data_IF_704256269747
#
_entry.id   IF_704256269747
#
_cell.length_a   1.000
_cell.length_b   1.000
_cell.length_c   1.000
_cell.angle_alpha   90.00
_cell.angle_beta   90.00
_cell.angle_gamma   90.00
#
_symmetry.space_group_name_H-M   'P 1'
#
loop_
_entity.id
_entity.type
_entity.pdbx_description
1 polymer ?
#
# COMPACT_ATOMS: atom_id res chain seq x y z
N UNK A 1 -25.53 -9.74 -19.49
CA UNK A 1 -25.09 -11.26 -19.40
C UNK A 1 -23.81 -10.39 -18.54
N UNK A 2 -24.11 -11.18 -17.53
CA UNK A 2 -23.75 -11.06 -15.78
C UNK A 2 -22.06 -11.47 -15.86
N UNK A 3 -20.81 -10.82 -16.25
CA UNK A 3 -19.66 -11.34 -15.72
C UNK A 3 -20.09 -11.74 -14.33
N UNK A 4 -19.60 -13.51 -14.51
CA UNK A 4 -19.52 -13.81 -13.24
C UNK A 4 -17.92 -13.50 -12.57
N UNK A 5 -18.60 -13.15 -11.20
CA UNK A 5 -16.90 -12.30 -10.71
C UNK A 5 -16.53 -13.80 -10.37
N UNK A 6 -14.87 -13.69 -11.11
CA UNK A 6 -14.02 -15.22 -10.77
C UNK A 6 -13.56 -14.57 -9.38
N UNK A 7 -14.14 -15.02 -8.11
CA UNK A 7 -13.90 -14.78 -6.69
C UNK A 7 -13.47 -15.78 -6.79
N UNK A 8 -12.08 -16.51 -6.63
CA UNK A 8 -12.14 -18.20 -6.61
C UNK A 8 -10.93 -17.77 -5.31
N UNK A 9 -11.42 -18.01 -4.06
CA UNK A 9 -10.66 -17.63 -2.79
C UNK A 9 -9.32 -18.25 -3.33
N UNK A 10 -8.38 -17.52 -2.80
CA UNK A 10 -6.83 -17.72 -2.70
C UNK A 10 -6.32 -19.19 -2.18
N UNK A 11 -5.86 -19.95 -2.91
CA UNK A 11 -5.61 -21.20 -1.94
C UNK A 11 -3.97 -21.23 -1.81
N UNK A 12 -3.76 -21.95 -0.63
CA UNK A 12 -2.38 -22.59 -0.47
C UNK A 12 -1.74 -23.26 -1.76
N UNK A 13 -0.62 -23.46 -1.74
CA UNK A 13 0.17 -24.02 -2.66
C UNK A 13 0.95 -25.39 -1.74
N UNK A 14 1.36 -26.44 -2.71
CA UNK A 14 1.88 -27.38 -1.68
C UNK A 14 3.58 -26.19 -1.36
N UNK A 15 4.08 -25.57 -2.63
CA UNK A 15 5.03 -24.98 -2.07
C UNK A 15 4.78 -23.54 -0.63
N UNK A 16 3.64 -22.84 -0.67
CA UNK A 16 3.28 -22.16 0.20
C UNK A 16 3.23 -22.89 1.96
N UNK A 17 2.24 -24.59 2.07
CA UNK A 17 2.67 -25.15 3.38
C UNK A 17 3.99 -25.55 3.75
N UNK A 18 4.67 -25.64 2.52
CA UNK A 18 6.56 -26.31 2.45
C UNK A 18 6.78 -25.19 3.91
N UNK A 19 6.90 -23.65 2.71
CA UNK A 19 7.52 -22.32 3.40
C UNK A 19 6.51 -22.06 4.93
N UNK A 20 5.40 -22.62 4.87
CA UNK A 20 4.64 -22.27 6.25
C UNK A 20 5.40 -23.42 7.44
N UNK A 21 5.56 -24.33 7.18
CA UNK A 21 6.21 -25.24 8.09
C UNK A 21 7.36 -25.08 8.13
N UNK A 22 8.27 -24.76 7.31
CA UNK A 22 9.48 -24.18 7.55
C UNK A 22 9.86 -22.88 8.26
N UNK A 23 9.06 -21.94 8.53
CA UNK A 23 8.71 -20.54 9.23
C UNK A 23 8.50 -20.86 10.54
N UNK A 24 7.74 -21.98 10.82
CA UNK A 24 6.84 -21.62 11.97
C UNK A 24 7.58 -21.61 13.08
N UNK A 25 8.57 -21.99 13.16
CA UNK A 25 9.57 -22.21 14.32
C UNK A 25 10.44 -20.69 14.60
N UNK A 26 10.31 -19.89 13.79
CA UNK A 26 10.58 -18.38 13.69
C UNK A 26 9.88 -17.45 13.40
N UNK A 27 8.45 -17.94 13.06
CA UNK A 27 7.67 -16.61 13.34
C UNK A 27 6.91 -16.58 15.03
N UNK A 28 6.63 -15.11 15.48
CA UNK A 28 6.44 -14.37 16.44
C UNK A 28 5.00 -14.70 16.64
N UNK A 29 4.56 -15.08 17.80
CA UNK A 29 3.20 -15.26 18.46
C UNK A 29 2.34 -14.16 17.66
N UNK A 30 3.09 -12.91 18.13
CA UNK A 30 2.09 -11.38 17.63
C UNK A 30 2.85 -10.83 16.81
N UNK A 31 2.03 -10.91 15.14
CA UNK A 31 2.89 -10.21 14.33
C UNK A 31 2.00 -8.71 13.90
N UNK A 32 2.76 -7.81 13.49
CA UNK A 32 2.33 -6.69 12.69
C UNK A 32 3.08 -6.59 11.38
N UNK A 33 2.40 -6.53 10.27
CA UNK A 33 2.33 -6.00 9.11
C UNK A 33 2.72 -4.86 8.91
N UNK A 34 4.59 -4.58 8.23
CA UNK A 34 4.81 -3.26 8.27
C UNK A 34 4.84 -2.65 6.71
N UNK A 35 4.19 -3.41 5.76
CA UNK A 35 4.27 -3.34 4.16
C UNK A 35 3.15 -3.99 3.63
N UNK A 36 2.03 -3.38 3.49
CA UNK A 36 1.16 -4.14 2.31
C UNK A 36 0.32 -3.13 2.04
N UNK A 37 -0.07 -3.76 0.82
CA UNK A 37 -0.91 -2.64 0.10
C UNK A 37 -2.63 -3.19 -0.20
N UNK A 38 -3.20 -1.98 -0.03
CA UNK A 38 -4.83 -2.30 -0.29
C UNK A 38 -4.95 -1.68 -1.06
N UNK A 39 -6.16 -2.51 -2.15
CA UNK A 39 -6.63 -1.54 -2.77
C UNK A 39 -8.13 -2.30 -3.61
N UNK A 40 -9.44 -1.28 -4.46
CA UNK A 40 -10.11 -1.82 -5.40
C UNK A 40 -9.45 -1.78 -6.87
N UNK A 41 -9.75 -2.85 -7.40
CA UNK A 41 -9.32 -2.73 -8.98
C UNK A 41 -10.03 -1.97 -9.49
N UNK A 42 -11.28 -1.48 -9.02
CA UNK A 42 -11.47 -0.22 -9.69
C UNK A 42 -10.78 1.51 -10.33
N UNK A 43 -9.98 1.27 -9.07
CA UNK A 43 -9.18 2.31 -8.70
C UNK A 43 -8.15 2.52 -9.02
N UNK A 44 -7.39 1.43 -9.53
CA UNK A 44 -5.91 1.21 -10.14
C UNK A 44 -5.85 1.52 -11.59
N UNK A 45 -7.27 1.65 -12.72
CA UNK A 45 -6.79 2.16 -13.98
C UNK A 45 -5.65 1.05 -14.75
N UNK A 46 -5.82 -0.08 -14.43
CA UNK A 46 -4.58 -1.24 -14.54
C UNK A 46 -4.57 -1.51 -16.26
N UNK A 47 -3.64 -1.25 -16.31
CA UNK A 47 -3.45 -1.81 -18.14
C UNK A 47 -4.16 -3.79 -18.03
N UNK A 48 -4.63 -4.39 -19.29
CA UNK A 48 -5.23 -5.24 -19.55
C UNK A 48 -4.29 -6.27 -19.18
N UNK A 49 -2.84 -6.18 -18.88
CA UNK A 49 -2.20 -7.30 -19.26
C UNK A 49 -1.00 -7.11 -17.19
N UNK A 50 -1.67 -6.41 -17.00
CA UNK A 50 -0.90 -5.71 -15.37
C UNK A 50 -1.74 -7.17 -14.41
N UNK A 51 -0.41 -7.30 -13.49
CA UNK A 51 -0.50 -8.66 -12.82
C UNK A 51 -1.71 -8.18 -11.89
N UNK A 52 -1.75 -7.07 -11.61
CA UNK A 52 -2.90 -6.98 -10.54
C UNK A 52 -4.31 -7.06 -11.22
N UNK A 53 -4.83 -7.67 -12.44
CA UNK A 53 -5.69 -7.45 -12.60
C UNK A 53 -6.25 -9.83 -12.65
N UNK A 54 -5.33 -10.43 -11.90
CA UNK A 54 -5.26 -11.73 -11.18
C UNK A 54 -4.95 -11.83 -9.77
N UNK A 55 -5.46 -10.42 -9.31
CA UNK A 55 -6.02 -10.34 -8.04
C UNK A 55 -7.16 -9.93 -7.24
N UNK A 56 -7.45 -10.29 -5.92
CA UNK A 56 -9.26 -10.01 -5.34
C UNK A 56 -9.45 -8.39 -5.93
N UNK A 57 -11.12 -8.29 -6.46
CA UNK A 57 -11.44 -6.90 -6.60
C UNK A 57 -11.17 -5.95 -5.83
N UNK A 58 -11.07 -6.67 -4.55
CA UNK A 58 -11.58 -5.57 -3.44
C UNK A 58 -10.25 -6.14 -2.72
N UNK A 59 -8.99 -5.72 -2.35
CA UNK A 59 -7.73 -6.20 -1.28
C UNK A 59 -7.86 -5.29 -0.16
N UNK A 60 -9.17 -5.58 0.71
CA UNK A 60 -8.53 -4.39 2.14
C UNK A 60 -8.29 -5.18 3.46
N UNK A 61 -8.40 -4.78 4.56
CA UNK A 61 -8.60 -5.30 5.73
C UNK A 61 -8.95 -6.70 5.72
N UNK A 62 -10.05 -7.08 5.49
CA UNK A 62 -10.91 -8.44 5.96
C UNK A 62 -9.85 -9.30 4.89
N UNK A 63 -9.47 -8.68 3.07
CA UNK A 63 -8.40 -9.72 2.67
C UNK A 63 -7.18 -10.14 2.96
N UNK A 64 -6.94 -8.91 3.69
CA UNK A 64 -5.48 -8.96 3.76
C UNK A 64 -5.43 -9.87 4.99
N UNK A 65 -6.45 -9.91 6.59
CA UNK A 65 -6.60 -10.60 7.61
C UNK A 65 -6.52 -12.02 7.18
N UNK A 66 -7.63 -12.54 6.59
CA UNK A 66 -7.76 -13.93 5.96
C UNK A 66 -6.64 -14.41 4.92
N UNK A 67 -5.94 -13.94 4.32
CA UNK A 67 -5.05 -13.97 3.26
C UNK A 67 -3.57 -14.46 4.57
N UNK A 68 -2.99 -13.59 5.74
CA UNK A 68 -2.27 -13.34 6.21
C UNK A 68 -2.36 -14.69 7.18
N UNK A 69 -3.45 -14.60 7.78
CA UNK A 69 -4.10 -15.60 8.73
C UNK A 69 -3.45 -17.27 7.69
N UNK A 70 -4.04 -17.37 7.12
CA UNK A 70 -3.77 -18.59 6.19
C UNK A 70 -2.09 -19.05 6.16
N UNK A 71 -1.03 -17.85 5.74
CA UNK A 71 0.45 -18.26 5.75
C UNK A 71 0.87 -17.95 6.96
N UNK A 72 -0.01 -17.83 8.25
CA UNK A 72 0.42 -17.58 9.73
C UNK A 72 -0.45 -18.00 10.64
N UNK A 73 -0.66 -19.29 10.78
CA UNK A 73 -1.70 -20.37 10.94
C UNK A 73 -1.65 -19.66 12.54
N UNK A 74 -0.37 -19.56 13.54
CA UNK A 74 -0.18 -19.55 14.55
C UNK A 74 0.04 -18.27 15.12
N UNK A 75 0.41 -17.21 14.23
CA UNK A 75 0.15 -16.29 14.82
C UNK A 75 -0.95 -15.26 15.24
N UNK A 76 -1.04 -14.42 16.33
CA UNK A 76 -1.83 -13.47 16.18
C UNK A 76 -1.37 -11.90 16.03
N UNK A 77 -2.85 -11.71 14.17
CA UNK A 77 -2.38 -10.57 13.68
C UNK A 77 -2.50 -9.20 14.51
N UNK A 78 -2.13 -8.70 14.86
CA UNK A 78 -2.08 -7.20 15.52
C UNK A 78 -2.37 -6.40 14.38
N UNK A 79 -2.48 -6.39 13.41
CA UNK A 79 -2.44 -5.21 12.21
C UNK A 79 -1.53 -5.02 11.50
N UNK A 80 -1.48 -3.16 10.68
CA UNK A 80 -0.45 -3.29 9.96
C UNK A 80 -0.33 -2.37 9.37
N UNK A 81 0.89 -1.69 8.64
CA UNK A 81 1.10 -0.65 8.01
C UNK A 81 0.70 -0.72 6.77
N UNK A 82 -0.95 -0.10 6.15
CA UNK A 82 -0.90 -0.19 5.09
C UNK A 82 -0.78 1.13 3.94
N UNK A 83 -1.08 1.21 2.82
CA UNK A 83 -1.18 2.37 1.77
C UNK A 83 -1.48 1.46 0.33
N UNK A 84 -2.17 2.63 -0.63
CA UNK A 84 -2.62 1.74 -1.86
C UNK A 84 -1.75 1.64 -2.53
N UNK A 85 -2.21 0.87 -3.43
CA UNK A 85 -1.48 0.13 -4.69
C UNK A 85 -0.70 1.02 -5.81
N UNK A 86 0.55 1.74 -5.91
CA UNK A 86 0.88 2.47 -6.51
C UNK A 86 0.87 2.50 -8.22
N UNK A 87 0.06 2.70 -9.05
CA UNK A 87 0.22 2.49 -10.62
C UNK A 87 -0.07 3.64 -10.95
N UNK A 88 0.65 4.39 -12.59
CA UNK A 88 0.62 5.37 -12.90
C UNK A 88 -0.43 6.03 -13.07
N UNK A 89 -1.86 5.48 -13.43
CA UNK A 89 -2.90 5.95 -13.34
C UNK A 89 -3.70 5.76 -12.36
N UNK A 90 -3.65 5.37 -10.98
CA UNK A 90 -4.24 5.60 -9.84
C UNK A 90 -5.37 6.43 -9.98
N UNK A 91 -6.35 6.16 -9.40
CA UNK A 91 -7.19 7.32 -8.73
C UNK A 91 -6.70 7.55 -7.88
N UNK A 92 -5.91 8.55 -7.50
CA UNK A 92 -5.38 8.74 -5.96
C UNK A 92 -6.51 8.75 -5.05
N UNK A 93 -7.36 9.67 -4.98
CA UNK A 93 -8.16 10.08 -4.00
C UNK A 93 -9.25 9.20 -3.72
N UNK A 94 -9.62 8.15 -4.90
CA UNK A 94 -10.59 6.96 -4.34
C UNK A 94 -9.52 6.16 -3.54
N UNK A 95 -8.42 6.12 -4.15
CA UNK A 95 -7.56 4.88 -3.65
C UNK A 95 -7.32 5.47 -1.81
N UNK A 96 -7.00 6.70 -1.79
CA UNK A 96 -6.66 7.20 -0.65
C UNK A 96 -8.12 7.11 0.71
N UNK A 97 -8.99 7.33 0.15
CA UNK A 97 -10.50 7.34 0.93
C UNK A 97 -10.53 5.41 0.99
N UNK A 98 -10.26 4.80 -0.31
CA UNK A 98 -10.55 3.59 0.27
C UNK A 98 -9.52 3.06 1.51
N UNK A 99 -8.70 3.98 1.12
CA UNK A 99 -7.61 3.21 2.69
C UNK A 99 -7.94 3.76 4.24
N UNK A 100 -8.75 5.09 3.85
CA UNK A 100 -8.88 5.14 4.95
C UNK A 100 -10.52 4.59 5.64
N UNK A 101 -11.15 4.51 5.15
CA UNK A 101 -12.75 3.93 5.34
C UNK A 101 -12.20 2.25 5.69
N UNK A 102 -11.35 1.67 5.33
CA UNK A 102 -10.21 0.69 5.60
C UNK A 102 -9.87 0.23 6.85
N UNK A 103 -9.12 1.34 6.91
CA UNK A 103 -8.28 1.17 8.33
C UNK A 103 -9.31 1.94 9.66
N UNK A 104 -10.74 1.83 9.40
CA UNK A 104 -11.60 2.16 11.05
C UNK A 104 -12.16 0.44 10.90
N UNK A 105 -11.58 -0.45 9.93
CA UNK A 105 -12.03 -1.67 10.61
C UNK A 105 -11.03 -2.11 11.92
N UNK A 106 -9.90 -1.93 12.08
CA UNK A 106 -9.01 -2.16 12.29
C UNK A 106 -8.54 -0.89 13.74
N UNK A 107 -8.34 -1.27 15.07
CA UNK A 107 -7.82 -0.95 15.98
C UNK A 107 -6.26 -0.18 15.75
N UNK A 108 -5.46 -1.16 16.12
CA UNK A 108 -4.11 -1.23 15.82
C UNK A 108 -3.58 -0.65 14.50
N UNK A 109 -4.20 -1.21 13.18
CA UNK A 109 -3.99 -0.66 11.85
C UNK A 109 -3.01 0.82 12.07
N UNK A 110 -2.68 1.22 11.05
CA UNK A 110 -2.37 2.37 10.58
C UNK A 110 -1.93 2.60 8.90
N UNK A 111 -1.90 3.36 8.36
CA UNK A 111 -1.88 3.69 7.13
C UNK A 111 -1.16 5.43 6.71
N UNK A 112 0.03 4.80 5.46
CA UNK A 112 0.37 6.07 5.07
C UNK A 112 -0.31 6.08 3.55
N UNK A 113 -0.61 7.37 3.30
CA UNK A 113 -1.47 8.10 2.38
C UNK A 113 -0.12 8.01 0.93
N UNK A 114 -0.94 7.74 -0.31
CA UNK A 114 -0.41 7.50 -1.66
C UNK A 114 -0.05 9.02 -1.87
N UNK A 115 1.12 9.84 -2.65
CA UNK A 115 0.76 10.99 -2.38
C UNK A 115 1.68 11.11 -3.62
N UNK A 116 1.41 12.48 -5.14
CA UNK A 116 2.31 12.48 -6.32
C UNK A 116 2.38 13.68 -6.42
N UNK A 117 3.64 14.45 -6.83
CA UNK A 117 4.22 15.59 -7.03
C UNK A 117 3.04 16.88 -6.54
N UNK A 118 2.02 16.37 -7.34
CA UNK A 118 1.39 17.79 -7.67
C UNK A 118 -0.43 17.55 -6.60
N UNK A 119 -0.04 16.33 -5.39
CA UNK A 119 -0.79 16.48 -4.59
C UNK A 119 -1.24 17.43 -3.70
N UNK A 120 -1.84 18.59 -3.36
CA UNK A 120 -2.43 19.37 -3.21
C UNK A 120 -2.26 19.75 -1.57
N UNK A 121 -1.95 20.71 -1.08
CA UNK A 121 -1.56 21.28 0.50
C UNK A 121 -2.95 20.25 1.02
N UNK A 122 -4.06 21.07 0.61
CA UNK A 122 -5.28 20.40 1.15
C UNK A 122 -5.87 19.31 1.46
N UNK A 123 -5.06 18.43 0.60
CA UNK A 123 -5.26 17.03 0.28
C UNK A 123 -4.18 16.13 1.53
N UNK A 124 -3.27 16.67 1.29
CA UNK A 124 -2.17 16.50 2.45
C UNK A 124 -2.86 16.61 3.53
N UNK A 125 -3.32 17.48 4.22
CA UNK A 125 -4.23 18.24 6.01
C UNK A 125 -5.18 16.99 5.74
N UNK A 126 -6.24 16.95 4.59
CA UNK A 126 -7.46 15.99 4.99
C UNK A 126 -6.31 14.76 5.37
N UNK A 127 -5.08 14.01 4.55
CA UNK A 127 -5.13 12.70 4.95
C UNK A 127 -4.47 12.88 6.39
N UNK A 128 -3.73 13.94 7.07
CA UNK A 128 -2.99 13.95 8.03
C UNK A 128 -4.63 14.07 9.28
N UNK A 129 -5.22 14.57 9.11
CA UNK A 129 -6.34 14.62 9.74
C UNK A 129 -7.32 13.48 10.24
N UNK A 130 -7.11 12.66 9.40
CA UNK A 130 -7.59 11.19 9.84
C UNK A 130 -6.18 10.36 11.23
N UNK A 131 -7.02 10.11 11.89
CA UNK A 131 -6.21 9.80 12.96
C UNK A 131 -5.54 8.75 13.05
N UNK A 132 -5.51 7.81 12.30
CA UNK A 132 -5.14 6.33 11.54
C UNK A 132 -3.99 6.42 10.43
N UNK A 133 -3.94 7.49 10.12
CA UNK A 133 -2.80 7.92 8.73
C UNK A 133 -1.68 8.91 9.59
N UNK A 134 -0.81 7.97 9.42
CA UNK A 134 -0.01 8.35 10.28
C UNK A 134 1.65 9.30 9.24
N UNK A 135 1.60 9.41 8.25
CA UNK A 135 2.35 9.42 7.02
C UNK A 135 2.05 9.52 5.24
N UNK A 136 3.12 9.32 5.26
CA UNK A 136 2.91 9.42 3.40
C UNK A 136 3.44 8.05 2.77
N UNK A 137 3.39 7.79 1.83
CA UNK A 137 3.88 6.97 0.76
C UNK A 137 4.38 7.38 -0.60
N UNK A 138 5.48 7.96 -0.58
CA UNK A 138 5.64 8.49 -2.19
C UNK A 138 6.25 7.88 -2.84
N UNK A 139 6.03 7.68 -4.37
CA UNK A 139 6.68 6.55 -5.02
C UNK A 139 7.68 7.23 -6.58
N UNK A 140 8.40 5.94 -6.55
CA UNK A 140 9.25 6.64 -7.64
C UNK A 140 8.68 6.32 -9.64
N UNK A 141 7.87 6.18 -9.47
CA UNK A 141 6.87 5.92 -10.90
C UNK A 141 6.02 7.42 -10.96
N UNK A 142 5.74 8.01 -9.96
CA UNK A 142 5.45 8.99 -9.74
C UNK A 142 6.27 10.44 -10.24
N UNK A 143 7.00 9.87 -10.21
CA UNK A 143 8.60 11.08 -10.78
C UNK A 143 8.57 11.52 -12.00
N UNK A 144 8.85 13.14 -11.97
CA UNK A 144 8.82 14.09 -12.99
C UNK A 144 9.87 13.90 -14.62
N UNK A 145 10.35 12.84 -14.24
CA UNK A 145 11.89 12.85 -15.34
C UNK A 145 11.16 11.92 -16.06
N UNK A 146 11.54 11.29 -17.53
CA UNK A 146 11.13 10.24 -18.35
C UNK A 146 12.56 9.62 -18.62
N UNK A 147 12.67 8.39 -18.38
CA UNK A 147 11.95 7.64 -17.64
C UNK A 147 11.61 7.68 -16.26
N UNK A 148 11.10 7.93 -15.13
CA UNK A 148 10.36 8.08 -14.25
C UNK A 148 11.78 7.43 -13.02
N UNK A 149 12.42 6.26 -13.30
CA UNK A 149 13.51 5.56 -12.87
C UNK A 149 14.53 6.37 -12.59
N UNK A 150 14.54 7.87 -13.58
CA UNK A 150 15.30 8.80 -13.76
C UNK A 150 15.45 10.36 -12.65
N UNK A 151 14.16 10.17 -11.64
CA UNK A 151 13.90 11.09 -11.41
C UNK A 151 14.80 11.28 -9.69
N UNK A 152 15.33 11.89 -9.64
CA UNK A 152 15.84 12.47 -7.78
C UNK A 152 14.69 12.68 -7.41
N UNK A 153 14.77 12.23 -6.30
CA UNK A 153 14.22 11.84 -4.57
C UNK A 153 13.05 13.38 -4.87
N UNK A 154 13.51 14.53 -5.27
CA UNK A 154 12.55 15.89 -4.96
C UNK A 154 11.42 15.57 -6.33
N UNK A 155 12.20 15.11 -7.69
CA UNK A 155 10.91 14.63 -8.61
C UNK A 155 9.79 14.05 -8.16
N UNK A 156 9.89 13.25 -7.36
CA UNK A 156 8.62 12.25 -7.11
C UNK A 156 8.16 12.82 -5.32
N UNK A 157 9.08 13.51 -4.60
CA UNK A 157 8.76 14.34 -2.83
C UNK A 157 9.35 15.22 -2.98
N UNK A 158 8.56 16.30 -4.00
CA UNK A 158 8.57 17.84 -3.49
C UNK A 158 8.56 18.45 -2.44
N UNK A 159 9.05 19.50 -2.02
CA UNK A 159 9.50 20.18 -0.50
C UNK A 159 8.04 19.93 0.21
N UNK A 160 7.15 20.99 -0.55
CA UNK A 160 5.97 20.61 -0.03
C UNK A 160 5.56 19.71 1.09
N UNK A 161 5.50 18.61 0.10
CA UNK A 161 5.37 17.33 1.04
C UNK A 161 6.20 17.14 2.06
N UNK A 162 7.13 17.17 2.21
CA UNK A 162 8.20 16.19 3.04
C UNK A 162 8.13 17.57 4.18
N UNK A 163 8.20 18.84 3.84
CA UNK A 163 8.09 19.79 4.84
C UNK A 163 6.69 20.19 5.50
N UNK A 164 5.37 19.48 4.72
CA UNK A 164 3.90 18.80 5.72
C UNK A 164 4.46 17.70 6.65
N UNK A 165 4.99 16.60 6.38
CA UNK A 165 5.13 15.61 7.27
C UNK A 165 6.22 16.14 8.46
N UNK A 166 7.19 16.52 8.03
CA UNK A 166 7.73 17.07 9.20
C UNK A 166 7.11 18.13 10.28
N UNK A 167 6.33 18.82 9.71
CA UNK A 167 5.28 20.20 10.86
C UNK A 167 4.33 19.28 11.55
N UNK A 168 3.85 17.85 11.05
CA UNK A 168 2.89 16.90 11.74
C UNK A 168 3.49 15.83 12.40
N UNK A 169 5.25 15.84 12.14
CA UNK A 169 5.81 14.33 12.95
C UNK A 169 5.35 12.95 12.27
N UNK A 170 5.11 13.00 10.81
CA UNK A 170 4.90 12.00 10.07
C UNK A 170 5.79 11.12 9.42
N UNK A 171 5.53 10.07 9.28
CA UNK A 171 6.13 9.08 8.47
C UNK A 171 6.24 8.96 6.93
N UNK A 172 7.57 9.26 6.74
CA UNK A 172 7.43 9.28 5.21
C UNK A 172 8.38 7.72 4.52
N UNK A 173 7.51 7.14 4.23
CA UNK A 173 8.10 5.57 3.50
C UNK A 173 8.52 5.83 1.51
N UNK A 174 9.78 5.91 1.78
CA UNK A 174 9.90 6.07 0.24
C UNK A 174 9.59 4.46 -0.69
N UNK A 175 9.42 4.61 -1.82
CA UNK A 175 9.85 3.39 -2.78
C UNK A 175 10.84 4.19 -3.76
N UNK A 176 12.12 3.61 -3.91
CA UNK A 176 13.32 3.53 -4.78
C UNK A 176 13.27 2.93 -5.50
N UNK A 177 13.72 3.26 -6.95
CA UNK A 177 14.34 2.17 -7.86
C UNK A 177 15.72 2.79 -7.47
N UNK A 178 16.71 1.77 -8.26
CA UNK A 178 17.62 1.94 -8.25
C UNK A 178 18.01 3.04 -8.85
N UNK A 179 19.38 3.32 -9.20
CA UNK A 179 20.24 4.43 -9.61
C UNK A 179 19.93 5.83 -8.95
N UNK A 180 19.58 7.05 -9.83
CA UNK A 180 19.57 8.48 -9.65
C UNK A 180 19.32 8.64 -8.20
N UNK A 181 18.22 8.17 -8.06
CA UNK A 181 17.16 8.61 -6.88
C UNK A 181 18.33 8.12 -5.32
N UNK A 182 19.31 7.32 -5.44
CA UNK A 182 20.24 6.93 -4.44
C UNK A 182 21.11 7.43 -4.41
N UNK A 183 21.58 9.06 -5.37
CA UNK A 183 22.75 10.05 -5.24
C UNK A 183 22.68 11.23 -4.70
N UNK A 184 21.36 11.27 -4.73
CA UNK A 184 20.96 12.44 -3.99
C UNK A 184 20.37 12.44 -2.37
#
# INVERSE_FOLDING_TARGET
>A
MTLAQNNKPWQLRSEDLSAIEALDSIIPEKFFDIHAHWYRKADLNAPENSFWNSGPEIAGYGQWEDYTQQLLPKASLLGGLFFPAPLPKVNLSAANQFLFDELEKSTLSRGLMLVKPETSQKELELGLSHAKVVGFKPYHVYGTETPTSQSGITGFLPEPIWARAHEHGAVIMLHIMKDKALLD
#
